data_IF_674043877493
#
_entry.id   IF_674043877493
#
_cell.length_a   1.000
_cell.length_b   1.000
_cell.length_c   1.000
_cell.angle_alpha   90.00
_cell.angle_beta   90.00
_cell.angle_gamma   90.00
#
_symmetry.space_group_name_H-M   'P 1'
#
loop_
_entity.id
_entity.type
_entity.pdbx_description
1 polymer ?
#
# COMPACT_ATOMS: atom_id res chain seq x y z
N UNK A 1 -8.74 -22.38 -8.72
CA UNK A 1 -9.22 -20.78 -9.52
C UNK A 1 -8.94 -20.04 -9.09
N UNK A 2 -8.44 -18.95 -9.24
CA UNK A 2 -7.38 -17.81 -8.57
C UNK A 2 -8.90 -16.79 -8.62
N UNK A 3 -8.95 -16.96 -7.24
CA UNK A 3 -10.39 -16.56 -6.65
C UNK A 3 -9.67 -14.73 -6.09
N UNK A 4 -10.01 -13.67 -7.12
CA UNK A 4 -10.02 -12.65 -6.41
C UNK A 4 -10.75 -11.57 -6.27
N UNK A 5 -11.64 -12.34 -5.43
CA UNK A 5 -13.05 -11.43 -4.43
C UNK A 5 -12.84 -10.36 -4.38
N UNK A 6 -12.20 -9.23 -4.06
CA UNK A 6 -11.85 -8.01 -3.87
C UNK A 6 -11.55 -7.15 -5.22
N UNK A 7 -11.57 -7.90 -6.26
CA UNK A 7 -11.75 -6.88 -7.89
C UNK A 7 -13.55 -6.81 -7.76
N UNK A 8 -13.95 -7.95 -7.60
CA UNK A 8 -15.60 -7.31 -7.67
C UNK A 8 -15.76 -6.41 -6.54
N UNK A 9 -15.74 -5.99 -5.23
CA UNK A 9 -15.54 -5.10 -4.93
C UNK A 9 -15.11 -3.50 -4.98
N UNK A 10 -13.75 -3.73 -5.98
CA UNK A 10 -13.02 -2.53 -6.13
C UNK A 10 -14.53 -2.32 -7.50
N UNK A 11 -14.61 -3.29 -8.43
CA UNK A 11 -15.89 -2.41 -9.12
C UNK A 11 -17.14 -2.31 -8.36
N UNK A 12 -17.75 -2.43 -7.80
CA UNK A 12 -19.20 -2.05 -7.00
C UNK A 12 -18.74 -0.85 -6.12
N UNK A 13 -17.46 -0.27 -5.49
CA UNK A 13 -17.16 0.53 -5.26
C UNK A 13 -17.53 1.66 -5.56
N UNK A 14 -16.74 1.34 -6.74
CA UNK A 14 -16.31 2.61 -7.49
C UNK A 14 -17.52 2.98 -8.41
N UNK A 15 -18.84 2.40 -8.33
CA UNK A 15 -19.92 2.20 -9.00
C UNK A 15 -20.86 3.46 -7.75
N UNK A 16 -20.47 3.13 -6.52
CA UNK A 16 -21.16 3.58 -5.63
C UNK A 16 -20.23 4.82 -5.00
N UNK A 17 -19.52 5.20 -5.02
CA UNK A 17 -18.44 6.19 -4.62
C UNK A 17 -18.63 7.52 -6.07
N UNK A 18 -19.45 6.84 -7.14
CA UNK A 18 -19.19 8.20 -8.69
C UNK A 18 -19.23 9.40 -7.80
N UNK A 19 -20.09 9.69 -7.45
CA UNK A 19 -20.72 10.90 -7.18
C UNK A 19 -20.08 11.89 -6.10
N UNK A 20 -18.98 11.04 -5.23
CA UNK A 20 -18.24 11.73 -4.10
C UNK A 20 -16.80 12.94 -4.62
N UNK A 21 -16.84 13.59 -4.09
CA UNK A 21 -15.26 14.75 -3.86
C UNK A 21 -14.58 14.05 -4.44
N UNK A 22 -14.04 13.02 -4.13
CA UNK A 22 -12.55 12.73 -4.41
C UNK A 22 -13.43 11.60 -5.96
N UNK A 23 -11.90 11.66 -7.14
CA UNK A 23 -12.25 10.09 -7.99
C UNK A 23 -11.55 8.92 -7.25
N UNK A 24 -12.27 8.03 -7.34
CA UNK A 24 -11.91 6.76 -6.91
C UNK A 24 -11.08 5.80 -7.80
N UNK A 25 -11.32 6.49 -8.84
CA UNK A 25 -10.25 5.49 -9.83
C UNK A 25 -9.11 5.88 -10.36
N UNK A 26 -8.77 4.29 -10.66
CA UNK A 26 -7.15 3.99 -10.72
C UNK A 26 -6.65 5.62 -11.34
N UNK A 27 -5.88 6.17 -11.19
CA UNK A 27 -4.82 6.84 -11.81
C UNK A 27 -3.95 6.33 -12.93
N UNK A 28 -3.49 7.39 -13.75
CA UNK A 28 -2.54 6.72 -15.08
C UNK A 28 -1.56 5.87 -14.55
N UNK A 29 -1.52 4.93 -15.28
CA UNK A 29 0.09 4.35 -14.86
C UNK A 29 1.31 4.78 -15.00
N UNK A 30 1.21 6.26 -15.90
CA UNK A 30 2.32 6.65 -16.25
C UNK A 30 2.36 7.57 -14.56
N UNK A 31 1.70 8.33 -14.23
CA UNK A 31 2.02 8.49 -12.62
C UNK A 31 2.58 7.60 -11.56
N UNK A 32 2.19 6.59 -11.75
CA UNK A 32 3.49 5.20 -10.87
C UNK A 32 4.47 5.52 -11.10
N UNK A 33 5.05 6.74 -10.67
CA UNK A 33 6.58 6.72 -11.10
C UNK A 33 7.90 6.46 -9.45
N UNK A 34 8.50 5.61 -9.69
CA UNK A 34 9.33 5.34 -8.29
C UNK A 34 10.77 6.42 -8.16
N UNK A 35 11.26 6.75 -7.68
CA UNK A 35 12.37 7.81 -7.53
C UNK A 35 13.40 7.38 -6.10
N UNK A 36 14.44 7.47 -6.99
CA UNK A 36 15.34 7.07 -5.91
C UNK A 36 16.48 8.69 -5.89
N UNK A 37 16.96 9.03 -4.51
CA UNK A 37 17.71 9.64 -3.91
C UNK A 37 19.39 9.55 -4.01
N UNK A 38 19.98 10.06 -4.86
CA UNK A 38 21.98 9.67 -4.53
C UNK A 38 22.59 10.02 -3.52
N UNK A 39 23.12 9.23 -2.64
CA UNK A 39 23.90 8.99 -1.67
C UNK A 39 24.44 10.53 -1.32
N UNK A 40 24.65 11.48 -2.45
CA UNK A 40 25.61 12.66 -2.53
C UNK A 40 23.99 13.65 -1.83
N UNK A 41 22.86 13.29 -1.95
CA UNK A 41 21.71 13.85 -1.86
C UNK A 41 21.15 15.27 -2.47
N UNK A 42 22.33 15.04 -3.44
CA UNK A 42 21.09 16.36 -4.57
C UNK A 42 21.25 15.99 -6.00
N UNK A 43 21.09 14.62 -6.11
CA UNK A 43 20.44 14.07 -7.45
C UNK A 43 18.99 13.05 -6.98
N UNK A 44 17.70 13.45 -7.68
CA UNK A 44 16.51 12.59 -7.95
C UNK A 44 16.62 12.19 -9.01
N UNK A 45 16.74 10.55 -8.94
CA UNK A 45 16.28 10.52 -10.43
C UNK A 45 14.90 8.98 -10.47
N UNK A 46 14.56 9.59 -11.43
CA UNK A 46 13.28 8.32 -12.15
C UNK A 46 13.81 7.17 -11.76
N UNK A 47 13.46 6.43 -11.42
CA UNK A 47 13.60 4.33 -11.65
C UNK A 47 12.34 3.56 -12.15
N UNK A 48 13.42 2.70 -12.88
CA UNK A 48 11.75 1.83 -13.09
C UNK A 48 11.16 1.07 -12.05
N UNK A 49 10.15 0.33 -11.89
CA UNK A 49 9.70 -0.56 -11.59
C UNK A 49 10.61 -2.16 -11.14
N UNK A 50 10.53 -2.89 -9.96
CA UNK A 50 11.41 -3.61 -10.08
C UNK A 50 10.81 -5.03 -10.76
N UNK A 51 11.43 -5.79 -11.53
CA UNK A 51 10.64 -6.60 -12.50
C UNK A 51 10.60 -8.09 -11.59
N UNK A 52 10.00 -8.67 -12.18
CA UNK A 52 9.53 -10.42 -11.44
C UNK A 52 10.79 -10.99 -12.03
N UNK A 53 12.08 -11.85 -11.02
CA UNK A 53 12.59 -13.05 -11.53
C UNK A 53 12.51 -14.07 -12.29
N UNK A 54 13.15 -13.57 -13.86
CA UNK A 54 13.03 -14.54 -14.68
C UNK A 54 12.75 -16.16 -14.15
N UNK A 55 11.48 -16.80 -14.95
CA UNK A 55 11.22 -18.14 -14.56
C UNK A 55 10.03 -18.24 -12.61
N UNK A 56 10.05 -17.29 -12.36
CA UNK A 56 8.83 -16.69 -11.12
C UNK A 56 7.64 -16.40 -11.90
N UNK A 57 6.68 -16.42 -10.97
CA UNK A 57 5.61 -16.16 -10.82
C UNK A 57 4.96 -15.19 -10.18
N UNK A 58 4.79 -13.93 -11.80
CA UNK A 58 3.62 -12.59 -11.82
C UNK A 58 2.71 -12.44 -11.47
N UNK A 59 2.30 -12.31 -10.15
CA UNK A 59 1.14 -11.88 -9.80
C UNK A 59 -0.07 -10.45 -10.29
N UNK A 60 1.33 -9.76 -11.42
CA UNK A 60 0.96 -8.55 -11.83
C UNK A 60 -0.18 -8.43 -12.96
N UNK A 61 -1.13 -7.51 -13.00
CA UNK A 61 -2.50 -7.65 -13.77
C UNK A 61 -2.18 -6.11 -14.40
N UNK A 62 -2.10 -5.95 -15.51
CA UNK A 62 -1.97 -4.15 -16.17
C UNK A 62 -3.29 -3.71 -15.47
N UNK A 63 -3.07 -2.47 -15.05
CA UNK A 63 -3.92 -1.80 -14.28
C UNK A 63 -4.74 -2.11 -13.91
N UNK A 64 -4.52 -3.61 -12.48
CA UNK A 64 -4.60 -3.70 -11.14
C UNK A 64 -4.12 -4.24 -10.11
N UNK A 65 -4.55 -3.93 -9.13
CA UNK A 65 -4.26 -3.97 -7.79
C UNK A 65 -3.24 -5.18 -7.34
N UNK A 66 -2.19 -5.43 -6.87
CA UNK A 66 -1.94 -6.41 -6.47
C UNK A 66 -1.61 -6.89 -4.65
N UNK A 67 -2.01 -7.47 -4.27
CA UNK A 67 -2.10 -7.96 -2.69
C UNK A 67 -0.27 -8.34 -2.71
N UNK A 68 -0.32 -7.42 -1.73
CA UNK A 68 1.05 -8.09 -0.83
C UNK A 68 1.53 -8.14 0.28
N UNK A 69 2.17 -9.32 0.59
CA UNK A 69 2.10 -9.84 2.30
C UNK A 69 3.27 -9.34 2.93
N UNK A 70 3.87 -8.55 3.66
CA UNK A 70 4.45 -8.31 4.75
C UNK A 70 4.28 -7.94 5.73
N UNK A 71 5.41 -7.46 6.64
CA UNK A 71 4.89 -6.17 8.01
C UNK A 71 5.03 -4.71 7.36
N UNK A 72 4.24 -3.82 7.76
CA UNK A 72 3.82 -2.84 7.84
C UNK A 72 4.64 -1.96 9.01
N UNK A 73 5.79 -0.81 8.66
CA UNK A 73 6.30 -0.06 9.91
C UNK A 73 5.32 1.03 9.73
N UNK A 74 5.75 1.60 10.76
CA UNK A 74 5.08 2.82 11.46
C UNK A 74 6.46 3.86 12.08
N UNK A 75 6.41 4.95 12.38
CA UNK A 75 7.66 6.04 12.49
C UNK A 75 7.52 7.19 11.99
N UNK A 76 6.90 8.45 12.02
CA UNK A 76 7.47 9.36 11.43
C UNK A 76 9.07 10.09 11.42
N UNK A 77 10.25 9.36 12.29
CA UNK A 77 11.08 9.59 12.76
C UNK A 77 12.11 8.46 11.69
N UNK A 78 11.38 7.43 11.36
CA UNK A 78 11.88 6.62 10.04
C UNK A 78 11.55 7.06 8.63
N UNK A 79 10.80 8.19 8.11
CA UNK A 79 10.72 8.84 6.92
C UNK A 79 11.21 10.14 6.71
N UNK A 80 12.35 10.24 7.69
CA UNK A 80 12.76 11.47 7.65
C UNK A 80 14.07 10.94 6.75
N UNK A 81 14.77 9.88 6.94
CA UNK A 81 15.76 9.42 6.11
C UNK A 81 15.99 8.11 5.33
N UNK A 82 16.27 8.29 4.23
CA UNK A 82 15.87 6.76 3.48
C UNK A 82 17.26 5.87 4.20
N UNK A 83 18.30 5.98 4.01
CA UNK A 83 18.85 4.85 4.68
C UNK A 83 18.82 4.37 5.34
N UNK A 84 18.24 5.72 6.86
CA UNK A 84 17.69 4.76 7.99
C UNK A 84 16.15 4.09 7.69
N UNK A 85 15.50 4.41 6.87
CA UNK A 85 14.32 3.45 6.71
C UNK A 85 14.59 2.37 5.84
N UNK A 86 15.73 2.44 4.68
CA UNK A 86 15.80 1.14 4.51
C UNK A 86 16.65 0.06 5.53
N UNK A 87 17.44 0.59 6.05
CA UNK A 87 18.26 -0.28 7.04
C UNK A 87 17.20 -1.28 7.89
N UNK A 88 16.19 -0.22 8.42
CA UNK A 88 14.74 -0.46 9.56
C UNK A 88 14.23 -1.94 8.70
N UNK A 89 13.86 -1.22 7.24
CA UNK A 89 12.74 -2.14 6.77
C UNK A 89 13.73 -3.81 6.53
N UNK A 90 14.86 -3.61 5.89
CA UNK A 90 15.58 -4.88 6.02
C UNK A 90 16.02 -5.56 7.15
N UNK A 91 16.34 -4.95 8.36
CA UNK A 91 16.43 -5.65 9.39
C UNK A 91 14.68 -6.16 10.12
N UNK A 92 14.23 -5.45 9.85
CA UNK A 92 12.49 -6.29 10.34
C UNK A 92 11.68 -6.91 9.07
N UNK A 93 12.01 -6.68 7.81
CA UNK A 93 11.71 -7.59 7.03
C UNK A 93 9.59 -6.79 6.43
N UNK A 94 10.55 -5.06 6.55
CA UNK A 94 9.12 -4.78 6.31
C UNK A 94 9.22 -4.45 4.64
N UNK A 95 8.25 -3.97 4.19
CA UNK A 95 7.44 -4.20 2.86
C UNK A 95 6.68 -2.64 2.11
N UNK A 96 6.34 -2.37 3.75
CA UNK A 96 5.74 -0.69 3.13
C UNK A 96 5.84 -0.03 4.71
N UNK A 97 5.71 1.48 4.60
CA UNK A 97 5.45 2.18 5.66
C UNK A 97 4.22 2.88 6.08
N UNK A 98 4.01 3.57 6.88
CA UNK A 98 2.96 4.68 7.25
C UNK A 98 2.58 5.09 7.98
N UNK A 99 2.80 6.50 7.85
CA UNK A 99 2.85 7.33 9.59
C UNK A 99 1.65 7.35 10.37
N UNK A 100 0.20 6.89 9.89
CA UNK A 100 -0.81 6.86 10.18
C UNK A 100 -1.18 6.04 11.24
N UNK A 101 -0.81 4.96 11.53
CA UNK A 101 -1.16 3.79 12.35
C UNK A 101 -0.60 3.68 13.38
N UNK A 102 0.33 4.65 14.16
CA UNK A 102 1.40 4.35 15.21
C UNK A 102 0.64 4.14 16.87
N UNK A 103 -0.32 4.93 16.49
CA UNK A 103 -1.56 5.12 18.31
C UNK A 103 -2.36 3.84 17.73
N UNK A 104 -2.76 3.81 16.59
CA UNK A 104 -3.63 2.12 16.60
C UNK A 104 -3.03 0.97 17.26
N UNK A 105 -1.81 0.93 16.47
CA UNK A 105 -0.24 0.19 16.91
C UNK A 105 -0.75 -0.06 18.68
N UNK A 106 -0.23 1.32 19.44
CA UNK A 106 0.00 1.57 20.74
C UNK A 106 -1.64 0.96 21.59
N UNK A 107 -2.46 0.90 20.92
CA UNK A 107 -3.76 0.32 21.27
C UNK A 107 -4.49 -0.81 21.49
N UNK A 108 -3.72 -1.75 20.62
CA UNK A 108 -3.84 -3.13 19.62
C UNK A 108 -2.63 -3.66 20.99
N UNK A 109 -1.64 -2.94 21.08
CA UNK A 109 -0.83 -3.40 22.21
C UNK A 109 -1.17 -3.64 23.21
N UNK A 110 -1.94 -2.27 23.82
CA UNK A 110 -2.37 -1.62 25.32
C UNK A 110 -3.53 -2.77 25.92
N UNK A 111 -4.30 -2.82 24.54
CA UNK A 111 -5.88 -3.27 24.86
C UNK A 111 -5.61 -4.94 24.67
N UNK A 112 -4.67 -5.39 24.73
CA UNK A 112 -3.43 -6.88 24.14
C UNK A 112 -4.59 -7.54 23.38
N UNK A 113 -4.58 -7.16 22.01
CA UNK A 113 -5.34 -7.69 20.84
C UNK A 113 -4.44 -8.25 20.48
N UNK A 114 -4.08 -9.79 20.61
CA UNK A 114 -3.58 -10.74 19.43
C UNK A 114 -4.22 -11.24 18.46
N UNK A 115 -5.38 -11.04 17.98
CA UNK A 115 -5.58 -11.48 16.74
C UNK A 115 -5.71 -10.24 15.66
N UNK A 116 -5.47 -9.77 14.94
CA UNK A 116 -5.63 -8.43 13.83
C UNK A 116 -4.81 -8.29 12.80
N UNK A 117 -4.99 -7.62 11.50
CA UNK A 117 -4.18 -7.34 10.77
C UNK A 117 -4.47 -6.02 10.13
N UNK A 118 -2.83 -5.54 9.81
CA UNK A 118 -3.08 -4.38 8.81
C UNK A 118 -3.33 -3.90 7.47
N UNK A 119 -4.87 -3.69 6.65
CA UNK A 119 -4.87 -3.69 5.61
C UNK A 119 -4.12 -1.89 5.02
N UNK A 120 -3.56 -1.93 4.10
CA UNK A 120 -2.71 -0.71 3.93
C UNK A 120 -3.16 -0.76 2.03
N UNK A 121 -3.98 0.26 1.24
CA UNK A 121 -3.08 0.14 0.20
C UNK A 121 -2.39 1.48 -0.22
N UNK A 122 -1.39 1.19 -1.42
CA UNK A 122 -0.32 1.90 -1.75
C UNK A 122 -0.76 3.19 -2.61
N UNK A 123 0.13 4.33 -1.87
CA UNK A 123 -0.69 5.65 -2.32
C UNK A 123 0.34 6.20 -3.12
N UNK A 124 1.86 6.47 -2.23
CA UNK A 124 3.05 6.66 -2.84
C UNK A 124 3.92 5.72 -2.21
N UNK A 125 5.43 5.83 -2.56
CA UNK A 125 6.35 5.25 -2.01
C UNK A 125 7.75 6.07 -1.06
N UNK A 126 7.20 6.97 -0.15
CA UNK A 126 7.51 7.48 0.45
C UNK A 126 6.71 7.88 1.88
N UNK A 127 6.10 8.98 1.95
CA UNK A 127 5.84 9.08 3.47
C UNK A 127 3.98 9.95 3.12
N UNK A 128 3.07 9.43 2.44
CA UNK A 128 2.08 10.00 2.29
C UNK A 128 2.24 11.41 1.34
N UNK A 129 2.98 12.02 1.75
CA UNK A 129 2.66 13.74 1.04
C UNK A 129 2.96 13.87 -0.29
N UNK A 130 2.98 13.06 -1.12
CA UNK A 130 3.53 12.65 -2.43
C UNK A 130 2.09 12.32 -3.20
N UNK A 131 1.79 12.40 -4.54
CA UNK A 131 0.53 11.59 -5.51
C UNK A 131 -0.68 11.59 -4.41
N UNK A 132 -1.13 12.71 -3.85
CA UNK A 132 -2.51 12.65 -3.07
C UNK A 132 -3.33 12.07 -4.57
N UNK A 133 -3.65 12.13 -5.64
CA UNK A 133 -4.42 10.96 -6.71
C UNK A 133 -4.46 10.00 -6.29
N UNK A 134 -3.62 8.98 -5.63
CA UNK A 134 -3.04 8.02 -5.90
C UNK A 134 -3.97 7.11 -4.61
N UNK A 135 -4.35 8.62 -3.23
CA UNK A 135 -5.27 8.28 -2.12
C UNK A 135 -6.38 7.94 -1.99
N UNK A 136 -7.35 8.42 -2.92
CA UNK A 136 -8.76 7.19 -3.12
C UNK A 136 -8.71 6.29 -3.45
N UNK A 137 -7.80 6.11 -4.71
CA UNK A 137 -7.55 4.83 -5.10
C UNK A 137 -7.64 3.67 -4.38
N UNK A 138 -6.18 3.80 -3.77
CA UNK A 138 -5.64 3.03 -2.35
C UNK A 138 -6.70 2.35 -1.58
N UNK A 139 -6.96 3.92 -1.50
CA UNK A 139 -8.21 3.73 0.20
C UNK A 139 -9.29 2.57 -0.54
N UNK A 140 -10.11 2.86 -1.56
CA UNK A 140 -10.73 2.32 -2.72
C UNK A 140 -10.34 0.37 -2.09
N UNK A 141 -9.28 0.05 -3.05
CA UNK A 141 -8.49 -1.17 -2.85
C UNK A 141 -8.48 -1.60 -1.99
N UNK A 142 -7.97 -1.31 -0.83
CA UNK A 142 -7.64 -1.81 0.41
C UNK A 142 -8.95 -1.76 1.23
N UNK A 143 -10.31 -1.07 1.29
CA UNK A 143 -11.53 -1.33 1.66
C UNK A 143 -12.07 -2.52 1.14
N UNK A 144 -11.50 -2.65 -0.32
CA UNK A 144 -12.11 -3.87 -0.78
C UNK A 144 -11.94 -5.17 -0.31
N UNK A 145 -10.47 -5.41 0.03
CA UNK A 145 -9.71 -6.08 0.18
C UNK A 145 -10.42 -6.78 1.93
N UNK A 146 -10.57 -5.57 2.41
CA UNK A 146 -11.17 -6.11 3.73
C UNK A 146 -12.88 -5.94 3.73
N UNK A 147 -13.64 -6.02 2.96
CA UNK A 147 -14.63 -6.28 2.20
C UNK A 147 -14.69 -7.90 1.96
N UNK A 148 -13.95 -8.22 1.10
CA UNK A 148 -13.33 -9.69 0.89
C UNK A 148 -13.29 -10.69 1.70
N UNK A 149 -12.18 -10.15 2.94
CA UNK A 149 -11.90 -11.07 3.98
C UNK A 149 -13.19 -11.00 4.75
N UNK A 150 -14.06 -9.87 5.11
CA UNK A 150 -15.32 -10.12 5.80
C UNK A 150 -16.21 -10.93 5.25
N UNK A 151 -16.14 -11.00 4.19
CA UNK A 151 -17.36 -12.11 3.53
C UNK A 151 -17.36 -13.22 3.58
N UNK A 152 -16.25 -13.41 3.76
CA UNK A 152 -15.27 -15.00 3.56
C UNK A 152 -15.31 -15.25 5.10
N UNK A 153 -15.69 -14.63 5.80
CA UNK A 153 -15.20 -15.19 7.64
C UNK A 153 -16.67 -15.80 8.22
N UNK A 154 -16.39 -16.97 8.37
CA UNK A 154 -17.58 -17.65 9.03
C UNK A 154 -18.26 -16.96 10.00
N UNK A 155 -19.31 -17.12 10.49
CA UNK A 155 -20.59 -16.23 11.20
C UNK A 155 -20.43 -16.39 12.58
#
# INVERSE_FOLDING_TARGET
MDDRPWEYFIEQGLKQLTDKESSFCRPSSETDKLYYMSNTGDDLMEVGHPQPIEGTFDPRKPNMPVLHFGGVGSGRVLMQDDTTRLAFADHHGLMSFDTGFGSVVESIFGNRKDDYVFIRGIADYKDGTKKKEWQPYAALAAAAVMKAIICNLDP
#
